data_IF_209475261893
#
_entry.id   IF_209475261893
#
_cell.length_a   1.000
_cell.length_b   1.000
_cell.length_c   1.000
_cell.angle_alpha   90.00
_cell.angle_beta   90.00
_cell.angle_gamma   90.00
#
_symmetry.space_group_name_H-M   'P 1'
#
loop_
_entity.id
_entity.type
_entity.pdbx_description
1 polymer ?
#
# COMPACT_ATOMS: atom_id res chain seq x y z
N UNK A 1 15.70 -8.58 3.77
CA UNK A 1 15.78 -6.95 4.13
C UNK A 1 15.15 -6.70 4.89
N UNK A 2 15.36 -6.05 5.98
CA UNK A 2 16.29 -4.99 6.26
C UNK A 2 17.74 -4.76 6.49
N UNK A 3 18.38 -3.91 6.78
CA UNK A 3 19.94 -4.29 6.48
C UNK A 3 20.40 -4.74 7.95
N UNK A 4 21.61 -5.30 8.06
CA UNK A 4 22.14 -5.59 9.51
C UNK A 4 23.41 -5.06 9.63
N UNK A 5 23.87 -4.98 11.13
CA UNK A 5 24.91 -4.19 11.45
C UNK A 5 26.52 -4.91 10.52
N UNK A 6 26.13 -6.21 10.69
CA UNK A 6 27.55 -6.72 10.35
C UNK A 6 27.58 -7.33 9.09
N UNK A 7 26.57 -7.15 8.43
CA UNK A 7 26.78 -7.62 7.12
C UNK A 7 26.40 -6.46 5.82
N UNK A 8 25.44 -5.11 5.85
CA UNK A 8 25.26 -4.06 5.24
C UNK A 8 26.37 -3.64 4.62
N UNK A 9 26.36 -2.57 3.98
CA UNK A 9 27.31 -1.50 3.53
C UNK A 9 26.57 -0.28 2.97
N UNK A 10 27.41 0.18 1.92
CA UNK A 10 26.22 1.27 1.34
C UNK A 10 26.02 0.67 -0.24
N UNK A 11 25.85 -0.38 -0.79
CA UNK A 11 25.15 -1.05 -1.94
C UNK A 11 24.72 -2.56 -0.92
N UNK A 12 23.44 -3.37 -1.78
CA UNK A 12 22.58 -3.92 -1.75
C UNK A 12 24.23 -5.20 -1.26
N UNK A 13 23.98 -6.02 -0.20
CA UNK A 13 24.20 -7.35 -0.26
C UNK A 13 23.71 -8.59 -0.13
N UNK A 14 24.43 -9.35 -1.03
CA UNK A 14 23.34 -10.83 -1.19
C UNK A 14 24.49 -11.43 -0.14
N UNK A 15 24.04 -12.72 0.62
CA UNK A 15 24.60 -13.89 1.57
C UNK A 15 23.92 -15.08 0.89
N UNK A 16 24.37 -16.52 1.05
CA UNK A 16 24.14 -17.46 1.03
C UNK A 16 24.22 -17.93 1.90
N UNK A 17 23.02 -18.48 2.38
CA UNK A 17 22.45 -18.85 3.78
C UNK A 17 23.48 -20.89 4.06
N UNK A 18 23.13 -21.17 4.98
CA UNK A 18 23.52 -22.41 5.19
C UNK A 18 22.75 -23.67 4.09
N UNK A 19 21.58 -23.45 4.10
CA UNK A 19 20.96 -24.14 3.08
C UNK A 19 20.88 -23.93 1.94
N UNK A 20 21.88 -23.03 1.32
CA UNK A 20 22.16 -23.14 0.05
C UNK A 20 20.98 -21.59 -0.49
N UNK A 21 20.26 -20.75 0.34
CA UNK A 21 18.92 -19.93 -0.15
C UNK A 21 20.26 -18.83 -0.07
N UNK A 22 19.42 -17.43 -0.86
CA UNK A 22 19.97 -16.59 -1.00
C UNK A 22 19.62 -15.61 0.09
N UNK A 23 20.09 -14.54 0.61
CA UNK A 23 19.31 -13.60 1.26
C UNK A 23 19.88 -12.11 0.82
N UNK A 24 18.81 -11.26 0.70
CA UNK A 24 19.83 -9.38 -0.01
C UNK A 24 19.87 -8.54 1.63
N UNK A 25 20.61 -8.10 1.88
CA UNK A 25 20.60 -7.55 2.87
C UNK A 25 20.03 -5.59 2.38
N UNK A 26 19.63 -5.02 2.50
CA UNK A 26 19.32 -3.47 2.00
C UNK A 26 20.96 -2.97 2.64
N UNK A 27 21.20 -1.77 2.08
CA UNK A 27 22.18 -0.77 2.59
C UNK A 27 21.63 0.06 3.36
N UNK A 28 22.36 0.81 3.90
CA UNK A 28 22.21 1.46 5.59
C UNK A 28 21.53 2.98 4.87
N UNK A 29 21.67 3.23 3.93
CA UNK A 29 21.79 4.34 3.01
C UNK A 29 19.82 4.04 2.69
N UNK A 30 19.55 3.01 2.98
CA UNK A 30 18.11 2.64 2.90
C UNK A 30 16.91 3.14 3.55
N UNK A 31 17.51 3.55 5.11
CA UNK A 31 16.93 3.84 6.44
C UNK A 31 16.78 5.01 6.20
N UNK A 32 15.79 5.91 6.84
CA UNK A 32 15.53 7.34 6.28
C UNK A 32 16.29 7.62 7.37
N UNK A 33 17.06 9.06 6.80
CA UNK A 33 17.91 9.55 7.84
C UNK A 33 19.31 9.26 7.38
N UNK A 34 19.27 8.10 7.47
CA UNK A 34 20.90 7.20 7.31
C UNK A 34 21.86 8.36 6.08
N UNK A 35 22.23 9.41 6.18
CA UNK A 35 23.30 9.47 5.10
C UNK A 35 24.30 8.87 4.83
N UNK A 36 24.94 8.88 3.63
CA UNK A 36 26.43 8.19 2.98
C UNK A 36 27.29 8.54 4.48
N UNK A 37 27.46 9.31 4.62
CA UNK A 37 28.46 9.75 6.25
C UNK A 37 28.03 8.80 7.95
N UNK A 38 26.56 8.82 7.83
CA UNK A 38 26.38 7.77 8.60
C UNK A 38 26.87 6.45 8.60
N UNK A 39 26.51 5.75 7.08
CA UNK A 39 26.85 4.53 6.51
C UNK A 39 28.42 3.95 7.01
N UNK A 40 29.02 5.40 6.38
CA UNK A 40 30.41 5.20 6.46
C UNK A 40 30.90 5.41 8.03
N UNK A 41 30.51 5.32 8.87
CA UNK A 41 30.71 5.63 10.56
C UNK A 41 30.22 4.34 10.81
N UNK A 42 28.96 3.71 10.06
CA UNK A 42 29.06 2.26 10.77
C UNK A 42 30.43 1.43 10.67
N UNK A 43 30.15 1.83 9.46
CA UNK A 43 31.66 0.15 8.53
C UNK A 43 32.73 1.04 9.13
N UNK A 44 33.51 1.94 9.38
CA UNK A 44 34.57 2.25 10.14
C UNK A 44 34.50 1.60 11.70
N UNK A 45 33.47 1.53 12.28
CA UNK A 45 33.20 1.09 13.78
C UNK A 45 33.38 -0.29 13.29
N UNK A 46 32.33 -0.85 12.47
CA UNK A 46 32.55 -2.54 12.60
C UNK A 46 33.83 -2.76 12.36
N UNK A 47 35.00 -2.02 11.62
CA UNK A 47 36.32 -2.69 11.28
C UNK A 47 36.95 -2.09 12.58
N UNK A 48 36.78 -1.33 13.29
CA UNK A 48 37.43 -1.00 14.69
C UNK A 48 37.82 -2.30 15.37
N UNK A 49 36.27 -2.65 15.44
CA UNK A 49 36.19 -3.81 16.54
C UNK A 49 36.70 -5.12 16.33
N UNK A 50 37.42 -5.51 15.04
CA UNK A 50 37.39 -6.62 14.33
C UNK A 50 36.83 -7.21 13.54
N UNK A 51 35.35 -6.41 12.71
CA UNK A 51 35.23 -6.58 11.68
C UNK A 51 33.40 -7.16 11.88
N UNK A 52 33.49 -7.62 13.22
CA UNK A 52 31.61 -7.35 13.62
C UNK A 52 31.51 -7.42 14.73
N UNK A 53 30.46 -6.75 15.24
CA UNK A 53 29.79 -6.16 16.44
C UNK A 53 29.26 -7.59 16.93
N UNK A 54 29.72 -7.44 18.75
CA UNK A 54 28.98 -8.60 19.01
C UNK A 54 28.03 -8.21 20.41
N UNK A 55 27.69 -6.97 20.42
CA UNK A 55 26.28 -6.48 20.89
C UNK A 55 26.20 -5.30 20.33
N UNK A 56 25.06 -4.68 21.26
CA UNK A 56 24.59 -3.06 20.68
C UNK A 56 25.35 -1.99 21.35
N UNK A 57 26.04 -2.44 22.46
CA UNK A 57 26.63 -1.71 23.11
C UNK A 57 28.08 -1.34 22.36
N UNK A 58 28.52 -2.48 22.41
CA UNK A 58 29.43 -2.72 21.26
C UNK A 58 29.20 -1.46 20.40
N UNK A 59 28.85 -1.53 19.70
CA UNK A 59 28.26 -1.18 18.19
C UNK A 59 28.04 0.64 18.83
N UNK A 60 27.50 1.08 19.80
CA UNK A 60 27.16 2.23 20.71
C UNK A 60 28.56 2.89 21.16
N UNK A 61 29.50 2.47 21.44
CA UNK A 61 30.82 2.41 21.73
C UNK A 61 31.58 2.73 20.35
N UNK A 62 31.88 2.19 19.72
CA UNK A 62 32.82 2.52 18.98
C UNK A 62 31.87 3.27 17.52
N UNK A 63 30.52 3.36 17.23
CA UNK A 63 29.94 4.15 16.06
C UNK A 63 30.72 5.75 16.77
N UNK A 64 30.68 6.67 15.34
CA UNK A 64 31.01 8.31 15.85
C UNK A 64 29.66 8.71 15.63
N UNK A 65 29.04 8.97 16.84
CA UNK A 65 28.09 9.37 17.13
C UNK A 65 27.63 10.53 16.87
N UNK A 66 27.94 11.12 15.85
CA UNK A 66 27.84 12.81 15.79
C UNK A 66 27.29 12.39 14.11
N UNK A 67 28.03 11.55 12.83
CA UNK A 67 27.72 10.47 11.89
C UNK A 67 26.05 9.62 12.09
N UNK A 68 26.24 8.94 12.68
CA UNK A 68 25.52 8.06 13.17
C UNK A 68 24.73 8.24 14.36
N UNK A 69 23.71 9.97 14.66
CA UNK A 69 23.35 10.22 15.49
C UNK A 69 22.21 9.18 16.20
N UNK A 70 21.34 9.84 17.52
CA UNK A 70 20.57 8.80 17.98
C UNK A 70 19.35 8.58 16.51
N UNK A 71 18.87 9.55 16.49
CA UNK A 71 17.51 9.35 15.36
C UNK A 71 17.91 7.87 14.04
N UNK A 72 19.24 7.94 13.62
CA UNK A 72 19.27 7.04 13.02
C UNK A 72 19.50 5.48 13.69
N UNK A 73 20.23 5.73 14.72
CA UNK A 73 20.06 4.44 15.55
C UNK A 73 18.91 4.08 16.00
N UNK A 74 18.15 4.89 16.19
CA UNK A 74 16.74 4.60 16.74
C UNK A 74 15.86 4.00 15.34
N UNK A 75 16.13 4.69 14.32
CA UNK A 75 15.59 4.24 13.00
C UNK A 75 16.62 2.69 12.24
N UNK A 76 17.84 2.67 12.82
CA UNK A 76 17.98 1.21 12.56
C UNK A 76 17.36 0.07 13.49
N UNK A 77 17.47 0.65 15.13
CA UNK A 77 16.91 -0.70 15.98
C UNK A 77 15.78 -0.91 15.46
N UNK A 78 14.21 -0.14 15.07
CA UNK A 78 12.73 0.15 14.38
C UNK A 78 13.17 -0.90 13.36
N UNK A 79 14.02 -0.37 12.67
CA UNK A 79 13.89 -1.88 11.21
C UNK A 79 14.46 -3.59 11.87
N UNK A 80 15.15 -3.34 12.77
CA UNK A 80 15.95 -4.71 12.96
C UNK A 80 17.12 -4.65 12.53
N UNK A 81 18.11 -3.63 12.44
CA UNK A 81 19.34 -3.91 11.99
C UNK A 81 20.28 -4.48 13.20
N UNK A 82 20.19 -4.83 14.28
CA UNK A 82 20.87 -5.11 15.29
C UNK A 82 19.97 -6.20 15.85
N UNK A 83 18.88 -7.20 15.12
CA UNK A 83 18.40 -8.52 15.13
C UNK A 83 19.64 -9.44 15.14
N UNK A 84 20.24 -9.49 14.62
CA UNK A 84 21.98 -10.41 14.70
C UNK A 84 22.04 -10.53 16.23
N UNK A 85 22.75 -9.22 16.86
CA UNK A 85 23.57 -8.92 17.84
C UNK A 85 22.82 -8.47 19.36
N UNK A 86 21.73 -8.36 19.25
CA UNK A 86 20.51 -8.26 20.60
C UNK A 86 19.89 -9.80 20.42
N UNK A 87 20.34 -10.47 21.93
CA UNK A 87 20.07 -11.56 22.33
C UNK A 87 17.58 -11.20 22.90
N UNK A 88 17.11 -11.53 22.03
CA UNK A 88 15.65 -11.86 22.20
C UNK A 88 15.13 -10.43 21.96
N UNK A 89 16.02 -10.15 20.74
CA UNK A 89 15.05 -9.17 19.80
C UNK A 89 14.15 -10.10 18.98
N UNK A 90 12.95 -9.76 18.50
CA UNK A 90 12.40 -10.01 17.68
C UNK A 90 13.40 -9.94 16.03
N UNK A 91 12.97 -10.69 15.43
CA UNK A 91 14.34 -11.26 14.27
C UNK A 91 13.44 -10.15 13.04
N UNK A 92 14.76 -9.78 12.42
CA UNK A 92 14.72 -8.61 11.48
C UNK A 92 13.32 -8.91 10.56
N UNK A 93 12.60 -9.80 10.43
CA UNK A 93 11.67 -10.51 9.16
C UNK A 93 10.14 -10.43 9.93
N UNK A 94 10.64 -10.18 11.54
CA UNK A 94 9.17 -10.01 12.06
C UNK A 94 7.92 -9.35 11.38
N UNK A 95 6.94 -9.95 11.61
CA UNK A 95 5.79 -9.02 11.27
C UNK A 95 5.67 -7.72 11.98
N UNK A 96 5.99 -7.65 13.55
CA UNK A 96 5.41 -6.44 13.80
C UNK A 96 6.73 -5.70 13.37
N UNK A 97 8.01 -5.49 12.51
CA UNK A 97 8.56 -4.76 12.33
C UNK A 97 8.31 -4.26 10.96
N UNK A 98 7.95 -4.86 10.37
CA UNK A 98 7.36 -4.31 8.49
C UNK A 98 6.59 -3.32 8.99
N UNK A 99 5.83 -2.48 9.78
CA UNK A 99 5.63 -1.11 9.79
C UNK A 99 6.28 -0.04 9.93
N UNK A 100 7.62 -0.10 11.12
CA UNK A 100 8.69 0.51 11.19
C UNK A 100 9.61 0.68 10.09
N UNK A 101 9.70 -0.67 9.28
CA UNK A 101 10.52 -0.92 8.04
C UNK A 101 9.60 -0.11 6.30
N UNK A 102 8.36 -0.03 6.51
CA UNK A 102 7.73 0.55 5.97
C UNK A 102 7.99 2.22 5.82
N UNK A 103 7.64 2.35 7.06
CA UNK A 103 7.75 3.92 7.22
C UNK A 103 9.37 4.25 7.18
N UNK A 104 10.22 3.58 7.35
CA UNK A 104 11.71 4.22 7.42
C UNK A 104 12.71 3.90 6.31
N UNK A 105 12.13 2.70 5.37
CA UNK A 105 12.61 1.62 4.48
C UNK A 105 11.74 2.40 3.38
N UNK A 106 10.53 2.64 3.23
CA UNK A 106 9.72 2.83 1.97
C UNK A 106 9.70 1.67 1.00
N UNK A 107 10.01 2.05 0.03
CA UNK A 107 9.62 0.86 -1.36
C UNK A 107 10.77 -0.24 -0.87
N UNK A 108 11.77 -0.73 -0.18
CA UNK A 108 12.37 -1.63 0.04
C UNK A 108 11.69 -2.89 0.72
N UNK A 109 10.62 -2.49 1.63
CA UNK A 109 9.37 -3.03 2.20
C UNK A 109 8.93 -3.72 1.28
N UNK A 110 8.91 -5.61 0.76
CA UNK A 110 8.01 -6.04 0.01
C UNK A 110 6.77 -6.57 0.10
N UNK A 111 7.02 -7.09 2.00
CA UNK A 111 5.53 -7.74 2.06
C UNK A 111 4.27 -6.45 2.72
N UNK A 112 2.89 -6.71 2.76
CA UNK A 112 2.16 -5.76 3.00
C UNK A 112 1.83 -5.72 4.44
N UNK A 113 1.93 -4.25 4.95
CA UNK A 113 1.56 -4.10 6.07
C UNK A 113 0.32 -4.13 6.55
N UNK A 114 -0.09 -4.68 7.43
CA UNK A 114 -1.43 -4.65 8.32
C UNK A 114 -1.64 -3.21 9.03
N UNK A 115 -2.60 -2.60 8.71
CA UNK A 115 -3.46 -1.66 9.39
C UNK A 115 -3.15 -1.85 11.20
N UNK A 116 -3.05 -1.04 11.78
CA UNK A 116 -3.50 -0.90 13.36
C UNK A 116 -4.64 -1.34 13.65
N UNK A 117 -5.71 -1.13 12.84
CA UNK A 117 -7.00 -1.36 12.92
C UNK A 117 -8.16 -1.87 12.12
N UNK A 118 -8.76 -2.11 12.31
CA UNK A 118 -9.91 -3.03 11.72
C UNK A 118 -10.73 -1.84 11.07
N UNK A 119 -11.39 -2.26 9.59
CA UNK A 119 -11.78 -1.82 8.86
C UNK A 119 -13.41 -1.71 9.49
N UNK A 120 -13.70 -0.93 10.16
CA UNK A 120 -14.98 -0.87 10.93
C UNK A 120 -16.38 -0.33 9.55
N UNK A 121 -17.41 -0.63 9.39
CA UNK A 121 -18.38 -0.17 8.37
C UNK A 121 -19.39 -0.22 9.64
N UNK A 122 -20.08 0.79 10.04
CA UNK A 122 -21.00 0.83 11.13
C UNK A 122 -22.67 1.83 10.83
N UNK A 123 -23.78 1.52 10.98
CA UNK A 123 -24.26 2.89 10.08
C UNK A 123 -24.13 4.13 10.34
N UNK A 124 -23.14 4.16 11.46
CA UNK A 124 -23.62 5.85 11.48
C UNK A 124 -22.20 6.22 10.29
N UNK A 125 -21.26 5.40 10.02
CA UNK A 125 -20.27 5.89 9.10
C UNK A 125 -20.75 5.90 8.02
N UNK A 126 -22.04 4.44 7.70
CA UNK A 126 -22.95 4.60 6.25
C UNK A 126 -23.66 5.74 6.12
N UNK A 127 -24.21 6.15 6.98
CA UNK A 127 -24.87 7.52 6.96
C UNK A 127 -23.98 8.74 6.69
N UNK A 128 -22.98 9.08 7.19
CA UNK A 128 -21.73 9.61 7.17
C UNK A 128 -21.38 10.04 5.72
N UNK A 129 -21.34 8.86 5.14
CA UNK A 129 -20.77 8.40 3.33
C UNK A 129 -21.86 9.07 2.69
N UNK A 130 -23.16 8.80 2.92
CA UNK A 130 -24.34 8.91 2.56
C UNK A 130 -24.52 10.55 2.49
N UNK A 131 -24.45 10.84 4.08
CA UNK A 131 -24.21 12.88 3.99
C UNK A 131 -23.03 13.46 2.88
N UNK A 132 -22.18 12.70 2.37
CA UNK A 132 -20.89 12.63 1.61
C UNK A 132 -21.76 13.16 0.04
N UNK A 133 -21.88 11.78 -0.20
CA UNK A 133 -22.61 11.66 -2.09
C UNK A 133 -23.55 12.49 -1.72
N UNK A 134 -24.24 12.70 -1.18
CA UNK A 134 -25.79 13.88 -1.13
C UNK A 134 -24.85 15.52 -1.39
N UNK A 135 -23.60 15.60 -0.65
CA UNK A 135 -23.68 16.74 -0.64
C UNK A 135 -22.61 16.85 -2.27
N UNK A 136 -21.93 15.47 -2.52
CA UNK A 136 -21.24 16.13 -3.90
C UNK A 136 -22.32 16.25 -4.70
N UNK A 137 -23.54 15.18 -4.90
CA UNK A 137 -24.89 15.58 -5.74
C UNK A 137 -25.31 16.96 -5.94
N UNK A 138 -25.15 17.71 -5.07
CA UNK A 138 -25.28 18.90 -4.47
C UNK A 138 -24.60 20.13 -5.21
N UNK A 139 -23.42 20.26 -5.01
CA UNK A 139 -22.51 21.24 -5.25
C UNK A 139 -21.72 20.33 -7.04
N UNK A 140 -21.81 19.34 -7.67
CA UNK A 140 -21.44 19.37 -8.44
C UNK A 140 -22.52 19.09 -9.56
N UNK A 141 -23.95 19.35 -9.08
CA UNK A 141 -24.81 19.51 -10.21
C UNK A 141 -25.45 17.94 -10.40
N UNK A 142 -24.96 17.07 -10.22
CA UNK A 142 -25.01 15.52 -10.28
C UNK A 142 -26.58 15.02 -10.56
N UNK A 143 -27.32 15.60 -9.75
CA UNK A 143 -29.06 14.54 -9.27
C UNK A 143 -28.56 13.04 -9.34
N UNK A 144 -29.60 12.61 -10.20
CA UNK A 144 -29.80 11.49 -9.93
C UNK A 144 -28.48 10.71 -10.97
N UNK A 145 -27.54 11.12 -11.86
CA UNK A 145 -26.33 10.89 -12.37
C UNK A 145 -25.14 10.54 -11.60
N UNK A 146 -25.60 10.60 -10.42
CA UNK A 146 -24.38 10.16 -9.36
C UNK A 146 -24.51 9.03 -9.04
N UNK A 147 -23.24 8.14 -9.14
CA UNK A 147 -22.89 7.13 -8.54
C UNK A 147 -22.84 6.92 -7.37
N UNK A 148 -23.48 5.68 -6.94
CA UNK A 148 -23.03 5.21 -5.19
C UNK A 148 -22.20 4.42 -4.95
N UNK A 149 -21.33 4.93 -4.02
CA UNK A 149 -20.46 3.27 -3.72
C UNK A 149 -21.36 2.11 -3.07
N UNK A 150 -20.98 1.08 -3.92
CA UNK A 150 -21.68 -0.45 -2.75
C UNK A 150 -21.19 -0.71 -2.01
N UNK A 151 -21.96 -0.81 -0.62
CA UNK A 151 -21.10 -1.22 0.29
C UNK A 151 -21.33 -2.34 1.17
N UNK A 152 -20.56 -3.59 1.06
CA UNK A 152 -20.29 -4.96 1.70
C UNK A 152 -20.91 -4.88 3.28
N UNK A 153 -21.35 -5.41 3.63
CA UNK A 153 -21.94 -6.01 5.01
C UNK A 153 -20.79 -5.60 6.31
N UNK A 154 -19.54 -6.21 5.82
CA UNK A 154 -18.84 -6.36 6.32
C UNK A 154 -17.00 -6.33 5.25
N UNK A 155 -17.08 -5.26 5.09
CA UNK A 155 -16.24 -4.77 4.33
C UNK A 155 -14.45 -4.98 4.55
N UNK A 156 -13.51 -5.98 4.14
CA UNK A 156 -12.36 -6.26 4.32
C UNK A 156 -11.11 -5.07 3.00
N UNK A 157 -11.61 -4.96 2.27
CA UNK A 157 -11.04 -4.23 0.87
C UNK A 157 -12.07 -3.41 0.30
N UNK A 158 -11.20 -1.45 -0.14
CA UNK A 158 -11.72 -0.72 -0.60
C UNK A 158 -11.54 -0.95 -2.19
N UNK A 159 -11.84 -0.93 -3.30
CA UNK A 159 -12.15 -1.60 -4.63
C UNK A 159 -12.05 0.63 -4.42
N UNK A 160 -11.16 0.85 -5.36
CA UNK A 160 -11.68 2.08 -6.41
C UNK A 160 -11.54 1.98 -7.43
N UNK A 161 -12.40 2.41 -8.49
CA UNK A 161 -11.80 2.09 -10.27
C UNK A 161 -12.21 3.92 -10.22
N UNK A 162 -11.36 3.32 -11.62
CA UNK A 162 -11.57 5.26 -11.98
C UNK A 162 -12.53 5.94 -12.39
N UNK A 163 -13.49 5.17 -13.05
CA UNK A 163 -14.82 5.90 -13.32
C UNK A 163 -16.28 5.12 -13.27
N UNK A 164 -17.01 5.59 -13.25
CA UNK A 164 -18.21 4.77 -13.40
C UNK A 164 -18.34 4.56 -14.86
N UNK A 165 -19.44 3.12 -15.17
CA UNK A 165 -19.43 2.70 -16.77
C UNK A 165 -21.27 2.71 -16.91
N UNK A 166 -21.41 2.20 -17.70
CA UNK A 166 -22.61 2.24 -18.35
C UNK A 166 -23.94 1.26 -17.45
N UNK A 167 -23.30 0.02 -16.72
CA UNK A 167 -23.76 -0.63 -15.80
C UNK A 167 -24.25 -0.14 -14.84
N UNK A 168 -22.99 0.66 -13.78
CA UNK A 168 -23.34 1.70 -13.26
C UNK A 168 -24.26 2.26 -12.75
N UNK A 169 -24.27 3.34 -14.14
CA UNK A 169 -25.84 4.54 -14.07
C UNK A 169 -26.76 3.81 -14.51
N UNK A 170 -27.18 2.18 -15.10
CA UNK A 170 -28.55 1.93 -14.77
C UNK A 170 -28.75 1.44 -13.44
N UNK A 171 -28.05 1.18 -12.69
CA UNK A 171 -28.37 0.97 -11.40
C UNK A 171 -28.36 2.14 -10.13
N UNK A 172 -27.24 3.08 -10.24
CA UNK A 172 -27.29 4.14 -9.48
C UNK A 172 -25.89 3.33 -8.90
N UNK A 173 -25.19 2.34 -8.71
CA UNK A 173 -24.32 1.87 -7.98
C UNK A 173 -23.06 1.26 -8.46
N UNK A 174 -21.82 1.32 -8.05
CA UNK A 174 -20.31 0.70 -8.24
C UNK A 174 -20.65 -0.63 -8.34
N UNK A 175 -20.27 -1.49 -9.50
CA UNK A 175 -20.49 -3.16 -9.56
C UNK A 175 -21.54 -3.62 -9.29
N UNK A 176 -22.54 -3.43 -8.93
CA UNK A 176 -23.98 -3.46 -8.46
C UNK A 176 -24.47 -4.46 -9.45
N UNK A 177 -23.93 -4.46 -11.25
CA UNK A 177 -24.23 -5.23 -12.45
C UNK A 177 -22.98 -4.87 -13.18
N UNK A 178 -22.63 -6.07 -14.13
CA UNK A 178 -21.73 -6.10 -15.06
C UNK A 178 -20.73 -6.62 -14.10
N UNK A 179 -19.12 -6.36 -14.99
CA UNK A 179 -17.95 -6.63 -14.33
C UNK A 179 -17.86 -8.41 -13.77
N UNK A 180 -18.55 -9.31 -14.68
CA UNK A 180 -18.16 -10.59 -14.26
C UNK A 180 -17.21 -11.31 -14.56
N UNK A 181 -16.63 -11.33 -14.79
CA UNK A 181 -15.10 -11.45 -15.25
C UNK A 181 -13.91 -11.01 -14.00
N UNK A 182 -14.47 -9.89 -13.56
CA UNK A 182 -13.25 -8.92 -12.29
C UNK A 182 -14.07 -10.00 -10.76
N UNK A 183 -15.85 -9.69 -11.03
CA UNK A 183 -15.89 -10.58 -9.54
C UNK A 183 -15.79 -11.58 -9.76
N UNK A 184 -15.86 -12.99 -10.68
CA UNK A 184 -15.40 -13.74 -11.01
C UNK A 184 -14.13 -14.15 -10.30
N UNK A 185 -12.80 -13.27 -10.88
CA UNK A 185 -11.63 -13.44 -10.11
C UNK A 185 -11.57 -13.05 -8.76
N UNK A 186 -12.33 -11.94 -8.26
CA UNK A 186 -12.47 -11.62 -6.76
C UNK A 186 -12.71 -12.74 -6.13
N UNK A 187 -13.48 -13.43 -6.40
CA UNK A 187 -14.53 -14.70 -5.52
C UNK A 187 -13.43 -15.61 -5.78
N UNK A 188 -12.57 -16.29 -6.66
CA UNK A 188 -11.79 -17.17 -6.72
C UNK A 188 -10.41 -17.35 -6.43
N UNK A 189 -9.76 -16.05 -6.94
CA UNK A 189 -8.63 -16.01 -6.14
C UNK A 189 -8.75 -14.98 -5.40
N UNK A 190 -9.07 -14.13 -5.06
CA UNK A 190 -9.10 -13.36 -4.11
C UNK A 190 -10.03 -13.70 -2.70
N UNK A 191 -10.91 -15.05 -2.59
CA UNK A 191 -12.10 -15.47 -1.79
C UNK A 191 -12.85 -13.72 -1.53
N UNK A 192 -13.08 -13.18 -1.96
CA UNK A 192 -14.17 -11.95 -1.65
C UNK A 192 -15.31 -11.56 -2.52
N UNK A 193 -16.25 -11.85 -1.70
CA UNK A 193 -17.46 -11.73 -2.17
C UNK A 193 -18.08 -10.14 -2.18
N UNK A 194 -18.84 -9.75 -3.07
CA UNK A 194 -19.52 -8.46 -3.22
C UNK A 194 -19.94 -7.63 -1.12
N UNK A 195 -20.17 -8.67 -0.33
CA UNK A 195 -20.51 -8.39 0.77
C UNK A 195 -19.09 -8.12 1.50
N UNK A 196 -17.95 -8.22 0.87
CA UNK A 196 -17.05 -8.12 1.33
C UNK A 196 -15.87 -7.06 1.64
N UNK A 197 -17.10 -5.93 0.18
CA UNK A 197 -16.11 -4.99 -0.46
C UNK A 197 -16.47 -3.91 -0.06
N UNK A 198 -16.12 -2.79 -0.17
CA UNK A 198 -16.60 -1.35 -0.26
C UNK A 198 -16.08 -1.40 -1.56
N UNK A 199 -16.67 -0.91 -3.04
CA UNK A 199 -16.88 -0.32 -4.51
C UNK A 199 -16.90 0.98 -4.52
N UNK A 200 -16.31 1.55 -4.93
CA UNK A 200 -16.34 3.21 -5.33
C UNK A 200 -15.53 3.53 -6.88
N UNK A 201 -15.89 4.56 -6.81
CA UNK A 201 -14.45 4.68 -8.40
C UNK A 201 -14.54 6.49 -8.12
N UNK A 202 -13.78 6.88 -8.81
CA UNK A 202 -13.18 8.72 -8.50
C UNK A 202 -14.04 8.92 -9.07
N UNK A 203 -14.38 9.07 -10.73
CA UNK A 203 -15.27 9.82 -11.16
C UNK A 203 -16.57 8.93 -10.95
N UNK A 204 -18.28 9.84 -10.41
CA UNK A 204 -19.09 9.03 -9.64
C UNK A 204 -20.20 9.68 -10.54
N UNK A 205 -19.92 9.78 -12.02
CA UNK A 205 -21.03 9.86 -13.12
C UNK A 205 -20.40 9.03 -14.16
N UNK A 206 -21.07 8.07 -15.16
CA UNK A 206 -20.98 7.91 -16.47
C UNK A 206 -20.61 9.05 -16.94
N UNK A 207 -19.49 8.42 -17.87
CA UNK A 207 -18.56 9.69 -18.85
C UNK A 207 -19.71 10.05 -19.84
N UNK A 208 -19.36 11.29 -20.39
CA UNK A 208 -20.27 11.03 -21.88
C UNK A 208 -20.13 10.58 -22.48
N UNK A 209 -20.27 10.18 -23.94
CA UNK A 209 -19.99 9.45 -25.24
C UNK A 209 -18.76 10.05 -26.12
N UNK A 210 -18.97 11.25 -25.91
CA UNK A 210 -18.22 12.06 -27.06
C UNK A 210 -17.21 13.26 -26.33
N UNK A 211 -17.36 13.26 -24.98
CA UNK A 211 -16.65 14.34 -24.55
C UNK A 211 -16.02 13.36 -23.08
N UNK A 212 -15.11 13.80 -22.65
CA UNK A 212 -14.10 13.42 -21.56
C UNK A 212 -14.57 14.35 -20.25
N UNK A 213 -14.47 13.71 -18.90
CA UNK A 213 -14.04 14.40 -18.26
C UNK A 213 -13.48 16.14 -18.47
N UNK A 214 -13.99 17.14 -17.51
CA UNK A 214 -13.44 18.33 -17.69
C UNK A 214 -12.40 18.45 -16.58
N UNK A 215 -11.43 18.88 -16.29
CA UNK A 215 -10.28 19.21 -15.28
C UNK A 215 -11.01 19.42 -13.87
N UNK A 216 -11.57 20.39 -13.93
CA UNK A 216 -12.44 20.68 -12.76
C UNK A 216 -13.26 19.48 -12.29
N UNK A 217 -14.01 18.88 -13.10
CA UNK A 217 -14.96 17.68 -12.71
C UNK A 217 -14.31 17.05 -12.04
N UNK A 218 -12.64 16.35 -12.69
CA UNK A 218 -11.76 15.55 -12.00
C UNK A 218 -11.21 15.82 -10.91
N UNK A 219 -11.01 17.36 -10.45
CA UNK A 219 -10.34 17.85 -9.50
C UNK A 219 -11.36 17.98 -8.77
N UNK A 220 -12.50 17.90 -8.73
CA UNK A 220 -13.85 17.73 -7.65
C UNK A 220 -14.13 16.20 -7.24
N UNK A 221 -13.94 15.74 -7.68
CA UNK A 221 -13.96 14.21 -8.13
C UNK A 221 -12.83 13.52 -6.93
N UNK A 222 -12.08 14.27 -7.40
CA UNK A 222 -10.53 13.80 -6.65
C UNK A 222 -10.74 13.63 -5.27
N UNK A 223 -11.33 15.56 -4.85
CA UNK A 223 -11.42 15.82 -3.26
C UNK A 223 -12.17 15.56 -2.91
N UNK A 224 -13.18 15.36 -3.21
CA UNK A 224 -14.98 14.54 -2.39
C UNK A 224 -14.08 12.62 -2.50
N UNK A 225 -13.34 11.91 -3.40
CA UNK A 225 -13.15 10.64 -3.00
C UNK A 225 -11.69 10.82 -2.15
N UNK A 226 -10.93 11.60 -1.57
CA UNK A 226 -10.51 11.94 -0.73
C UNK A 226 -11.33 12.22 0.75
N UNK A 227 -11.79 12.76 0.21
CA UNK A 227 -12.71 12.48 1.82
C UNK A 227 -13.16 11.61 2.44
N UNK A 228 -13.86 10.68 1.05
CA UNK A 228 -14.57 9.36 1.12
C UNK A 228 -13.47 8.89 1.70
N UNK A 229 -12.32 8.30 1.45
CA UNK A 229 -11.37 7.82 2.07
C UNK A 229 -10.95 8.06 3.64
N UNK A 230 -10.50 9.28 3.86
CA UNK A 230 -10.48 9.58 5.07
C UNK A 230 -11.44 9.22 6.36
N UNK A 231 -12.73 9.75 5.56
CA UNK A 231 -14.05 8.86 6.23
C UNK A 231 -13.83 7.50 6.42
N UNK A 232 -14.17 6.87 5.58
CA UNK A 232 -14.05 4.98 5.85
C UNK A 232 -12.86 4.61 6.18
N UNK A 233 -11.82 5.12 5.84
CA UNK A 233 -10.64 4.64 6.82
C UNK A 233 -10.54 3.34 6.37
N UNK A 234 -10.25 2.81 5.24
CA UNK A 234 -10.11 1.54 4.15
C UNK A 234 -8.73 0.83 5.48
N UNK A 235 -8.50 -0.13 6.03
CA UNK A 235 -7.23 -1.26 6.11
C UNK A 235 -6.32 -1.37 5.03
N UNK A 236 -6.96 -1.82 3.76
CA UNK A 236 -7.01 -2.43 2.49
C UNK A 236 -7.32 -1.60 1.28
N UNK A 237 -6.62 -0.81 0.02
CA UNK A 237 -7.23 -0.66 -1.03
C UNK A 237 -6.81 -1.43 -2.30
N UNK A 238 -7.73 -1.68 -3.15
CA UNK A 238 -7.06 -1.89 -4.54
C UNK A 238 -7.53 -0.91 -5.57
N UNK A 239 -6.60 0.02 -6.51
CA UNK A 239 -6.94 0.62 -7.21
C UNK A 239 -6.90 0.06 -8.73
N UNK A 240 -7.91 0.64 -9.05
CA UNK A 240 -8.51 0.02 -10.57
C UNK A 240 -8.19 1.10 -12.17
N UNK A 241 -6.74 1.52 -12.14
CA UNK A 241 -6.77 2.28 -13.36
C UNK A 241 -5.58 3.08 -12.66
N UNK A 242 -5.87 4.31 -13.58
CA UNK A 242 -4.43 5.42 -13.34
C UNK A 242 -5.10 6.31 -12.27
N UNK A 243 -6.30 7.14 -12.47
CA UNK A 243 -6.75 7.75 -11.43
C UNK A 243 -6.71 7.28 -10.39
N UNK A 244 -7.36 6.19 -9.77
CA UNK A 244 -7.51 5.52 -8.46
C UNK A 244 -6.47 5.38 -8.24
N UNK A 245 -5.27 5.12 -8.82
CA UNK A 245 -3.48 5.09 -8.41
C UNK A 245 -3.13 6.27 -8.31
N UNK A 246 -3.49 7.31 -9.09
CA UNK A 246 -3.02 8.60 -8.98
C UNK A 246 -3.37 9.17 -7.21
N UNK A 247 -4.40 8.51 -6.42
CA UNK A 247 -4.67 9.14 -5.19
C UNK A 247 -3.85 8.94 -3.94
N UNK A 248 -3.00 7.87 -4.40
CA UNK A 248 -2.05 7.62 -3.75
C UNK A 248 -0.69 7.33 -4.06
N UNK A 249 -0.65 7.20 -5.53
CA UNK A 249 1.11 7.45 -5.90
C UNK A 249 0.94 8.16 -7.16
N UNK A 250 1.50 9.61 -6.82
CA UNK A 250 1.48 10.21 -8.25
C UNK A 250 3.14 10.35 -8.82
N UNK A 251 4.01 9.97 -7.90
CA UNK A 251 5.42 9.97 -8.41
C UNK A 251 6.06 8.80 -9.55
N UNK A 252 5.29 7.67 -9.87
CA UNK A 252 5.24 6.58 -10.70
C UNK A 252 4.59 6.61 -12.13
N UNK A 253 4.04 6.39 -12.65
CA UNK A 253 3.45 6.12 -13.92
C UNK A 253 2.85 4.89 -13.31
N UNK A 254 1.53 5.16 -13.45
CA UNK A 254 0.66 3.75 -13.01
C UNK A 254 0.84 2.80 -13.37
N UNK A 255 0.97 2.57 -14.54
CA UNK A 255 1.39 1.20 -15.50
C UNK A 255 2.73 0.60 -14.91
N UNK A 256 3.66 1.00 -14.12
CA UNK A 256 4.70 0.90 -13.81
C UNK A 256 4.52 0.26 -12.32
N UNK A 257 3.40 0.52 -11.96
CA UNK A 257 2.56 0.14 -10.35
C UNK A 257 2.39 -1.07 -10.18
N UNK A 258 1.96 -1.44 -11.55
CA UNK A 258 0.57 -2.80 -11.55
C UNK A 258 1.33 -3.64 -11.03
N UNK A 259 0.69 -4.75 -9.99
CA UNK A 259 0.67 -5.79 -9.29
C UNK A 259 1.82 -5.30 -8.42
N UNK A 260 2.32 -4.36 -7.77
CA UNK A 260 2.95 -3.95 -6.42
C UNK A 260 1.95 -3.53 -5.71
N UNK A 261 2.61 -3.66 -4.40
CA UNK A 261 1.63 -2.71 -3.09
C UNK A 261 2.60 -1.67 -2.28
N UNK A 262 1.55 -0.76 -1.46
CA UNK A 262 2.39 0.48 -1.00
C UNK A 262 1.68 0.53 0.53
N UNK A 263 2.69 0.15 1.52
CA UNK A 263 1.94 0.98 2.79
C UNK A 263 2.13 2.37 2.99
N UNK A 264 1.12 2.89 3.41
CA UNK A 264 1.15 4.30 3.52
C UNK A 264 1.04 4.77 5.15
N UNK A 265 1.80 5.10 5.31
CA UNK A 265 1.63 5.66 7.16
C UNK A 265 1.06 6.44 7.72
N UNK A 266 0.98 7.92 6.79
CA UNK A 266 -0.15 8.51 6.84
C UNK A 266 -1.49 8.14 7.09
N UNK A 267 -1.84 7.51 6.64
CA UNK A 267 -3.01 6.57 6.41
C UNK A 267 -3.45 5.49 7.15
N UNK A 268 -2.13 4.88 7.40
CA UNK A 268 -2.69 3.56 8.19
C UNK A 268 -3.17 2.24 6.82
N UNK A 269 -3.10 2.19 5.76
CA UNK A 269 -3.09 1.87 5.00
C UNK A 269 -2.47 0.88 3.80
N UNK A 270 -2.70 -0.45 3.49
CA UNK A 270 -2.00 -0.92 1.96
C UNK A 270 -2.50 -0.71 0.89
N UNK A 271 -1.94 -0.10 -0.36
CA UNK A 271 -2.50 -0.26 -1.38
C UNK A 271 -2.06 -0.90 -2.31
N UNK A 272 -2.60 -1.66 -3.00
CA UNK A 272 -2.54 -2.61 -3.64
C UNK A 272 -2.70 -1.89 -5.63
N UNK A 273 -1.69 -1.64 -6.02
CA UNK A 273 -2.27 -1.15 -7.56
C UNK A 273 -2.47 -2.24 -8.75
N UNK A 274 -3.85 -2.25 -9.19
CA UNK A 274 -4.06 -2.72 -10.23
C UNK A 274 -4.36 -1.95 -11.45
N UNK A 275 -5.54 -2.62 -12.70
CA UNK A 275 -5.71 -2.09 -13.53
C UNK A 275 -6.97 -1.74 -14.03
N UNK A 276 -7.67 -1.08 -14.87
CA UNK A 276 -9.14 -0.89 -15.06
C UNK A 276 -9.39 -2.57 -15.70
N UNK A 277 -10.43 -2.70 -14.70
CA UNK A 277 -11.06 -3.93 -15.17
C UNK A 277 -11.67 -4.34 -16.46
N UNK A 278 -12.27 -3.16 -16.80
CA UNK A 278 -12.56 -3.15 -17.86
C UNK A 278 -11.92 -3.64 -19.07
N UNK A 279 -11.03 -3.23 -19.05
CA UNK A 279 -9.86 -4.05 -20.12
C UNK A 279 -9.69 -5.56 -20.51
N UNK A 280 -10.42 -6.18 -19.13
CA UNK A 280 -10.41 -7.64 -19.16
C UNK A 280 -11.26 -8.34 -20.57
N UNK A 281 -12.27 -7.37 -20.53
CA UNK A 281 -13.41 -7.70 -21.88
C UNK A 281 -12.67 -7.52 -23.42
N UNK A 282 -11.47 -6.58 -22.97
CA UNK A 282 -11.14 -6.54 -24.83
C UNK A 282 -9.49 -7.83 -24.74
N UNK A 283 -8.79 -7.63 -23.71
CA UNK A 283 -7.80 -8.74 -22.88
C UNK A 283 -8.39 -9.62 -22.01
N UNK A 284 -8.74 -10.64 -22.11
CA UNK A 284 -9.00 -11.95 -20.98
C UNK A 284 -7.41 -12.41 -20.50
N UNK A 285 -6.65 -12.02 -21.08
CA UNK A 285 -5.36 -12.86 -21.17
C UNK A 285 -4.98 -12.17 -19.51
N UNK A 286 -5.26 -10.78 -19.80
CA UNK A 286 -4.70 -9.77 -18.76
C UNK A 286 -5.32 -10.23 -17.24
N UNK A 287 -6.00 -11.18 -17.16
CA UNK A 287 -7.24 -11.89 -15.98
C UNK A 287 -5.97 -13.06 -15.37
N UNK A 288 -4.72 -13.52 -15.64
CA UNK A 288 -3.31 -13.89 -15.06
C UNK A 288 -2.82 -13.24 -14.19
N UNK A 289 -2.23 -12.02 -14.75
CA UNK A 289 -1.83 -10.94 -13.81
C UNK A 289 -2.61 -10.51 -12.63
N UNK A 290 -3.91 -10.34 -13.00
CA UNK A 290 -5.30 -9.92 -12.09
C UNK A 290 -5.21 -10.89 -11.15
N UNK A 291 -5.61 -12.30 -11.26
CA UNK A 291 -5.86 -13.75 -10.48
C UNK A 291 -4.19 -13.38 -9.68
N UNK A 292 -3.18 -12.73 -10.10
CA UNK A 292 -1.88 -12.64 -9.27
C UNK A 292 -1.84 -11.45 -8.26
N UNK A 293 -2.16 -10.11 -8.43
CA UNK A 293 -2.84 -9.18 -7.45
C UNK A 293 -3.79 -9.95 -6.28
N UNK A 294 -4.90 -10.62 -6.87
CA UNK A 294 -5.73 -10.86 -5.73
C UNK A 294 -5.83 -11.91 -5.48
N UNK A 295 -4.62 -13.09 -5.34
CA UNK A 295 -4.68 -14.36 -4.66
C UNK A 295 -3.57 -13.53 -3.20
N UNK A 296 -2.47 -12.29 -3.57
CA UNK A 296 -1.74 -11.52 -2.79
C UNK A 296 -2.75 -10.88 -1.82
N UNK A 297 -3.60 -9.97 -2.13
CA UNK A 297 -4.74 -9.34 -1.55
C UNK A 297 -5.47 -10.68 -0.57
N UNK A 298 -5.50 -11.77 -0.68
CA UNK A 298 -6.36 -12.58 -0.32
C UNK A 298 -5.32 -13.03 1.05
N UNK A 299 -3.87 -13.30 0.31
CA UNK A 299 -2.89 -13.43 1.16
C UNK A 299 -2.87 -12.70 2.46
N UNK A 300 -3.05 -11.32 2.56
CA UNK A 300 -2.62 -10.19 3.18
C UNK A 300 -3.70 -9.94 4.12
N UNK A 301 -5.11 -10.31 3.62
CA UNK A 301 -6.23 -9.81 3.94
C UNK A 301 -7.10 -11.30 5.22
N UNK A 302 -5.57 -12.12 4.67
CA UNK A 302 -6.38 -13.87 5.89
C UNK A 302 -5.57 -13.71 6.98
N UNK A 303 -4.00 -13.50 6.79
CA UNK A 303 -2.87 -13.46 8.09
C UNK A 303 -3.14 -12.11 9.02
#
# INVERSE_FOLDING_TARGET
MPPDVNVSSNRIEIRTLEDGSQVLYAPFSAVKGCSENGCQAIMRAREKVGGKFESLAQFEEAVEKRACNSRVRESLQKVGAFASIEPGSLPATDTERLRDQAELMGNLVIDAVKASRPFEMNPKRSAEVNVLMTRMAAEMGLGDDLIRPSIGIKPKLMVILDNANGNDGRTGYFMENGYDDFKAQLLTAGDLRMGDLYVTGVCKKVKDKEKDYTKDEIGQFTDFMREEINLVRPTYVLTCGSRATSLFNNKSKPSDLIGRKEYLPELDVTVFYGFNPNILYFRPEEGEKLEAILAEVAETISK
#
